data_IF_374816717732
#
_entry.id   IF_374816717732
#
_cell.length_a   1.000
_cell.length_b   1.000
_cell.length_c   1.000
_cell.angle_alpha   90.00
_cell.angle_beta   90.00
_cell.angle_gamma   90.00
#
_symmetry.space_group_name_H-M   'P 1'
#
loop_
_entity.id
_entity.type
_entity.pdbx_description
1 polymer ?
#
# COMPACT_ATOMS: atom_id res chain seq x y z
N UNK A 1 -2.86 23.02 5.11
CA UNK A 1 -2.33 21.83 3.67
C UNK A 1 -2.20 20.76 4.10
N UNK A 2 -1.37 19.81 3.89
CA UNK A 2 -0.37 18.81 3.99
C UNK A 2 0.04 19.24 2.87
N UNK A 3 1.60 19.55 3.20
CA UNK A 3 2.31 20.06 1.52
C UNK A 3 2.70 18.96 1.32
N UNK A 4 2.08 17.64 1.80
CA UNK A 4 3.00 16.84 0.44
C UNK A 4 3.27 16.88 -0.59
N UNK A 5 4.47 16.78 -1.40
CA UNK A 5 4.41 16.73 -2.58
C UNK A 5 3.74 14.93 -2.78
N UNK A 6 3.16 15.41 -4.40
CA UNK A 6 2.26 14.29 -5.07
C UNK A 6 3.46 13.44 -5.60
N UNK A 7 4.20 12.51 -4.98
CA UNK A 7 5.06 11.79 -5.59
C UNK A 7 5.43 11.34 -7.02
N UNK A 8 5.92 11.65 -8.00
CA UNK A 8 5.98 10.72 -9.09
C UNK A 8 6.30 9.20 -9.11
N UNK A 9 5.98 8.59 -8.06
CA UNK A 9 6.23 6.98 -7.74
C UNK A 9 4.99 6.14 -7.12
N UNK A 10 4.87 5.40 -7.96
CA UNK A 10 4.16 4.20 -8.08
C UNK A 10 4.02 3.06 -7.13
N UNK A 11 3.93 2.45 -6.39
CA UNK A 11 4.32 0.77 -5.72
C UNK A 11 3.39 -0.06 -6.05
N UNK A 12 3.85 -1.04 -6.74
CA UNK A 12 3.22 -2.37 -7.13
C UNK A 12 3.74 -3.28 -5.69
N UNK A 13 2.48 -3.69 -4.94
CA UNK A 13 2.74 -4.88 -3.57
C UNK A 13 1.69 -5.94 -4.08
N UNK A 14 2.47 -7.17 -3.88
CA UNK A 14 1.72 -8.15 -3.46
C UNK A 14 1.74 -8.26 -1.97
N UNK A 15 0.22 -8.36 -2.16
CA UNK A 15 -0.60 -8.49 -0.40
C UNK A 15 -0.07 -10.04 0.26
N UNK A 16 0.12 -10.01 1.42
CA UNK A 16 0.19 -11.50 2.06
C UNK A 16 -0.57 -11.50 3.12
N UNK A 17 -1.01 -12.49 3.45
CA UNK A 17 -1.72 -12.69 4.50
C UNK A 17 -0.80 -13.12 5.54
N UNK A 18 -0.92 -11.90 6.52
CA UNK A 18 0.48 -11.66 7.86
C UNK A 18 -0.96 -11.29 8.98
N UNK A 19 -0.71 -12.03 10.33
CA UNK A 19 -1.79 -12.07 11.40
C UNK A 19 -1.95 -10.68 12.49
N UNK A 20 -1.50 -9.57 11.87
CA UNK A 20 -1.63 -8.06 11.79
C UNK A 20 -2.09 -7.12 11.26
N UNK A 21 -2.44 -7.17 10.06
CA UNK A 21 -3.41 -6.10 9.22
C UNK A 21 -2.79 -6.37 7.75
N UNK A 22 -2.57 -5.80 6.65
CA UNK A 22 -2.19 -5.86 5.43
C UNK A 22 -0.68 -5.75 5.19
N UNK A 23 0.09 -6.84 4.84
CA UNK A 23 1.35 -6.85 4.67
C UNK A 23 1.18 -6.92 3.01
N UNK A 24 2.53 -6.66 2.58
CA UNK A 24 3.17 -7.51 1.27
C UNK A 24 4.67 -7.11 1.03
N UNK A 25 4.93 -7.36 -0.09
CA UNK A 25 6.25 -7.71 -0.52
C UNK A 25 5.93 -6.38 -2.09
N UNK A 26 6.67 -5.27 -2.09
CA UNK A 26 6.63 -4.82 -3.60
C UNK A 26 7.84 -4.15 -3.69
N UNK A 27 7.54 -3.39 -4.79
CA UNK A 27 8.67 -2.38 -5.62
C UNK A 27 7.77 -0.86 -6.25
N UNK A 28 9.16 0.11 -5.61
CA UNK A 28 8.61 1.22 -6.04
C UNK A 28 9.27 1.35 -7.48
N UNK A 29 8.53 2.46 -8.52
CA UNK A 29 9.07 2.74 -9.90
C UNK A 29 8.20 4.27 -10.40
N UNK A 30 8.82 4.84 -10.69
CA UNK A 30 8.62 6.44 -11.00
C UNK A 30 7.29 5.83 -12.53
N UNK A 31 6.01 6.92 -12.25
CA UNK A 31 5.16 6.94 -13.05
C UNK A 31 5.27 7.60 -14.36
N UNK A 32 6.17 8.52 -14.73
CA UNK A 32 6.20 9.35 -15.57
C UNK A 32 7.13 9.19 -16.52
N UNK A 33 8.17 7.71 -16.06
CA UNK A 33 8.78 7.23 -17.08
C UNK A 33 8.37 6.24 -18.25
N UNK A 34 8.59 6.29 -19.59
CA UNK A 34 8.83 5.14 -20.42
C UNK A 34 9.25 4.20 -20.07
N UNK A 35 10.15 3.83 -19.26
CA UNK A 35 10.83 2.73 -19.04
C UNK A 35 11.19 3.08 -17.13
N UNK A 36 9.73 2.41 -16.38
CA UNK A 36 9.91 2.32 -14.76
C UNK A 36 10.72 2.18 -14.53
N UNK A 37 12.02 2.53 -14.02
CA UNK A 37 13.17 2.49 -13.15
C UNK A 37 12.54 1.74 -11.57
N UNK A 38 13.59 0.70 -10.77
CA UNK A 38 13.07 0.78 -9.73
C UNK A 38 13.50 1.24 -8.96
N UNK A 39 12.85 1.95 -8.05
CA UNK A 39 13.58 2.92 -7.08
C UNK A 39 13.58 1.97 -5.80
N UNK A 40 14.41 2.23 -5.14
CA UNK A 40 14.55 2.17 -3.70
C UNK A 40 14.06 2.87 -2.67
N UNK A 41 13.43 2.20 -1.39
CA UNK A 41 13.08 2.74 -0.40
C UNK A 41 13.17 4.30 0.23
N UNK A 42 14.67 4.51 0.65
CA UNK A 42 15.07 5.71 0.52
C UNK A 42 14.94 7.14 -0.30
N UNK A 43 14.09 6.87 -1.50
CA UNK A 43 13.64 7.89 -2.25
C UNK A 43 12.45 8.11 -1.72
N UNK A 44 11.37 7.98 -0.67
CA UNK A 44 10.01 8.31 -0.12
C UNK A 44 10.54 8.26 1.48
N UNK A 45 9.59 9.70 1.58
CA UNK A 45 10.05 10.39 2.22
C UNK A 45 8.55 10.22 3.46
N UNK A 46 8.40 10.60 4.45
CA UNK A 46 6.90 10.65 5.82
C UNK A 46 6.57 11.87 5.42
N UNK A 47 5.05 11.54 4.84
CA UNK A 47 4.25 13.08 4.09
C UNK A 47 4.17 12.34 2.60
N UNK A 48 4.51 11.95 1.90
CA UNK A 48 5.24 11.35 0.32
C UNK A 48 3.59 11.56 -0.14
N UNK A 49 2.93 11.74 -0.75
CA UNK A 49 1.82 11.27 -1.79
C UNK A 49 1.99 9.84 -2.78
N UNK A 50 1.76 8.72 -2.87
CA UNK A 50 2.47 7.66 -3.87
C UNK A 50 1.15 7.33 -4.45
N UNK A 51 1.06 6.32 -5.36
CA UNK A 51 -0.27 5.40 -6.39
C UNK A 51 0.34 4.12 -5.36
N UNK A 52 -0.56 3.30 -5.56
CA UNK A 52 -0.69 1.82 -5.06
C UNK A 52 -1.09 0.86 -5.86
N UNK A 53 -0.85 -0.12 -6.56
CA UNK A 53 -1.31 -1.35 -7.53
C UNK A 53 -1.12 -2.34 -6.00
N UNK A 54 -2.47 -2.69 -5.57
CA UNK A 54 -2.23 -3.80 -4.42
C UNK A 54 -2.58 -4.87 -5.43
N UNK A 55 -2.06 -6.25 -5.34
CA UNK A 55 -2.22 -7.75 -5.93
C UNK A 55 -2.74 -8.17 -5.11
N UNK A 56 -3.50 -9.11 -5.19
CA UNK A 56 -3.85 -9.89 -4.25
C UNK A 56 -3.27 -11.36 -4.92
N UNK A 57 -3.04 -12.34 -3.88
CA UNK A 57 -2.18 -13.58 -4.07
C UNK A 57 -3.47 -14.88 -4.98
N UNK A 58 -4.40 -14.70 -4.34
CA UNK A 58 -5.33 -15.96 -5.19
C UNK A 58 -6.53 -15.21 -6.22
N UNK A 59 -5.74 -13.61 -6.70
CA UNK A 59 -6.84 -13.10 -7.91
C UNK A 59 -5.82 -12.34 -8.83
N UNK A 60 -6.22 -12.76 -9.83
CA UNK A 60 -5.47 -11.71 -11.02
C UNK A 60 -5.61 -9.98 -11.00
N UNK A 61 -6.61 -10.04 -10.09
CA UNK A 61 -6.77 -8.36 -10.68
C UNK A 61 -6.15 -8.01 -9.12
N UNK A 62 -5.45 -6.77 -9.64
CA UNK A 62 -5.24 -5.68 -8.75
C UNK A 62 -6.00 -4.33 -8.16
N UNK A 63 -6.43 -3.62 -6.97
CA UNK A 63 -6.71 -2.64 -6.58
C UNK A 63 -6.11 -1.34 -6.71
N UNK A 64 -6.05 -0.41 -7.50
CA UNK A 64 -5.58 0.62 -7.40
C UNK A 64 -5.94 1.42 -6.65
N UNK A 65 -4.71 1.95 -5.68
CA UNK A 65 -4.92 3.19 -5.04
C UNK A 65 -4.58 4.39 -5.55
N UNK A 66 -5.70 5.34 -5.42
CA UNK A 66 -5.02 6.77 -6.39
C UNK A 66 -4.29 7.56 -5.07
N UNK A 67 -4.50 7.55 -4.00
CA UNK A 67 -3.93 8.40 -2.98
C UNK A 67 -3.49 7.54 -1.66
N UNK A 68 -2.35 7.41 -1.74
CA UNK A 68 -2.05 7.06 -0.15
C UNK A 68 -0.90 7.83 0.07
N UNK A 69 -0.89 7.74 1.57
CA UNK A 69 0.54 8.50 2.11
C UNK A 69 1.40 7.66 3.26
N UNK A 70 2.73 8.16 2.33
CA UNK A 70 3.49 7.41 3.22
C UNK A 70 4.07 7.64 4.70
N UNK A 71 3.69 7.00 5.56
CA UNK A 71 3.90 7.05 7.04
C UNK A 71 4.98 7.34 7.52
N UNK A 72 6.15 6.39 7.43
CA UNK A 72 7.43 6.11 7.46
C UNK A 72 8.05 5.29 6.51
N UNK A 73 9.41 5.17 6.19
CA UNK A 73 9.82 4.66 6.06
C UNK A 73 11.37 4.12 6.63
N UNK A 74 11.59 2.28 6.69
CA UNK A 74 12.58 2.46 8.00
C UNK A 74 13.36 0.87 7.35
N UNK A 75 14.77 0.94 6.89
CA UNK A 75 15.16 0.51 6.15
C UNK A 75 14.41 -0.16 4.80
N UNK A 76 13.80 -1.26 4.78
CA UNK A 76 13.04 -2.29 3.38
C UNK A 76 11.74 -1.90 4.37
N UNK A 77 11.24 -1.32 5.07
CA UNK A 77 9.94 -1.10 5.20
C UNK A 77 9.51 -0.10 5.13
N UNK A 78 7.95 0.14 4.64
CA UNK A 78 7.25 1.12 4.52
C UNK A 78 6.06 1.39 5.08
N UNK A 79 5.41 2.41 5.83
CA UNK A 79 4.41 2.05 6.43
C UNK A 79 3.36 3.03 5.46
N UNK A 80 2.60 2.68 5.17
CA UNK A 80 1.04 3.44 3.95
C UNK A 80 0.19 3.31 4.88
N UNK A 81 -0.23 4.75 4.64
CA UNK A 81 -1.85 4.83 4.76
C UNK A 81 -2.81 5.22 3.72
N UNK A 82 -3.45 4.28 3.51
CA UNK A 82 -4.48 4.35 2.22
C UNK A 82 -5.57 5.57 2.30
N UNK A 83 -5.41 6.93 1.60
CA UNK A 83 -6.27 7.67 2.07
C UNK A 83 -7.43 7.47 0.88
N UNK A 84 -7.01 7.29 -0.20
CA UNK A 84 -8.19 7.52 -1.36
C UNK A 84 -8.62 6.03 -1.61
N UNK A 85 -9.21 5.20 -1.21
CA UNK A 85 -9.86 3.99 -1.56
C UNK A 85 -11.02 3.77 -1.91
N UNK A 86 -11.28 3.17 -3.50
CA UNK A 86 -12.97 2.62 -3.81
C UNK A 86 -13.51 2.26 -2.46
N UNK A 87 -15.44 2.03 -2.62
CA UNK A 87 -15.81 1.28 -1.71
C UNK A 87 -15.53 -0.14 -2.09
N UNK A 88 -15.97 -0.43 -3.66
CA UNK A 88 -15.65 -1.96 -3.95
C UNK A 88 -14.01 -2.40 -3.36
N UNK A 89 -13.13 -1.53 -3.50
CA UNK A 89 -11.56 -2.00 -3.11
C UNK A 89 -11.28 -2.31 -1.59
N UNK A 90 -11.92 -1.24 -1.01
CA UNK A 90 -12.21 -0.77 0.55
C UNK A 90 -12.87 -2.66 1.00
N UNK A 91 -14.00 -2.92 0.39
CA UNK A 91 -14.87 -4.38 0.31
C UNK A 91 -13.69 -5.76 0.25
N UNK A 92 -13.21 -5.41 -0.74
CA UNK A 92 -11.98 -6.21 -0.84
C UNK A 92 -11.05 -6.25 0.08
N UNK A 93 -10.11 -5.68 0.61
CA UNK A 93 -9.12 -5.25 1.33
C UNK A 93 -9.77 -5.71 2.68
N UNK A 94 -10.73 -5.65 3.34
CA UNK A 94 -11.63 -5.99 4.49
C UNK A 94 -11.85 -7.82 4.11
N UNK A 95 -12.66 -8.31 3.00
CA UNK A 95 -12.44 -9.48 2.93
C UNK A 95 -11.26 -10.05 2.90
N UNK A 96 -10.40 -9.79 2.47
CA UNK A 96 -8.93 -10.62 2.38
C UNK A 96 -8.32 -10.38 4.03
N UNK A 97 -8.62 -9.52 4.88
CA UNK A 97 -8.02 -8.87 5.97
C UNK A 97 -8.89 -10.21 6.30
N UNK A 98 -10.16 -10.66 6.45
CA UNK A 98 -11.51 -11.19 7.75
C UNK A 98 -11.12 -12.92 6.95
N UNK A 99 -10.44 -12.90 5.95
CA UNK A 99 -10.41 -14.44 5.20
C UNK A 99 -9.03 -15.24 6.14
N UNK A 100 -8.17 -14.02 6.65
CA UNK A 100 -7.08 -14.33 7.27
C UNK A 100 -7.27 -15.46 8.36
N UNK A 101 -8.74 -15.31 9.12
CA UNK A 101 -9.65 -16.22 10.47
C UNK A 101 -8.94 -16.15 11.85
N UNK A 102 -8.25 -15.08 11.81
CA UNK A 102 -6.94 -15.25 12.98
C UNK A 102 -7.14 -14.31 14.37
N UNK A 103 -8.30 -13.27 14.06
CA UNK A 103 -8.69 -11.86 14.27
C UNK A 103 -9.52 -10.91 14.34
N UNK A 104 -10.38 -10.51 15.08
CA UNK A 104 -11.56 -9.43 15.06
C UNK A 104 -10.70 -8.65 15.84
N UNK A 105 -10.36 -7.08 14.81
CA UNK A 105 -9.70 -6.42 16.20
C UNK A 105 -10.95 -5.25 16.02
N UNK A 106 -10.67 -4.97 17.13
CA UNK A 106 -11.97 -3.44 17.59
C UNK A 106 -11.54 -2.57 17.20
N UNK A 107 -10.57 -2.32 16.13
CA UNK A 107 -10.19 -0.92 15.70
C UNK A 107 -10.48 -0.54 14.25
N UNK A 108 -10.68 0.64 14.29
CA UNK A 108 -11.64 1.58 13.51
C UNK A 108 -11.01 1.43 11.74
N UNK A 109 -9.79 0.99 12.17
CA UNK A 109 -8.38 1.39 11.06
C UNK A 109 -8.04 -0.24 10.54
N UNK A 110 -8.30 -1.31 10.43
CA UNK A 110 -8.34 -1.97 9.60
C UNK A 110 -8.39 -1.72 8.18
N UNK A 111 -7.42 -2.12 7.22
CA UNK A 111 -7.84 -2.04 6.06
C UNK A 111 -7.53 -0.77 5.38
N UNK A 112 -6.99 0.09 5.87
CA UNK A 112 -6.67 1.52 6.08
C UNK A 112 -4.99 1.92 5.66
N UNK A 113 -4.44 0.81 6.71
CA UNK A 113 -2.32 0.97 6.90
C UNK A 113 -1.98 -0.62 5.92
N UNK A 114 -1.28 0.02 5.19
CA UNK A 114 -0.36 -1.77 4.58
C UNK A 114 1.05 -1.34 4.74
N UNK A 115 1.76 -2.47 5.47
CA UNK A 115 3.24 -2.31 5.60
C UNK A 115 3.65 -3.18 4.28
N UNK A 116 4.60 -2.24 3.56
CA UNK A 116 5.05 -2.84 2.47
C UNK A 116 6.92 -3.33 2.74
N UNK A 117 7.47 -4.48 2.29
CA UNK A 117 8.86 -4.93 2.22
C UNK A 117 9.53 -4.46 0.27
N UNK A 118 10.22 -3.95 0.20
CA UNK A 118 10.53 -3.39 -0.64
C UNK A 118 12.29 -2.75 -0.81
#
# INVERSE_FOLDING_TARGET
MPAGLLSKIGIDCMLSKGGNGLKGDGCLYELSSSHPAILPPTKLRPGDYVKLRLWFPDEDTFSMIELAEVQWVKNEWIQIELLLVSAKDQTRLRQFVAADGKHVPTSTSIGRQIMIRA
#
